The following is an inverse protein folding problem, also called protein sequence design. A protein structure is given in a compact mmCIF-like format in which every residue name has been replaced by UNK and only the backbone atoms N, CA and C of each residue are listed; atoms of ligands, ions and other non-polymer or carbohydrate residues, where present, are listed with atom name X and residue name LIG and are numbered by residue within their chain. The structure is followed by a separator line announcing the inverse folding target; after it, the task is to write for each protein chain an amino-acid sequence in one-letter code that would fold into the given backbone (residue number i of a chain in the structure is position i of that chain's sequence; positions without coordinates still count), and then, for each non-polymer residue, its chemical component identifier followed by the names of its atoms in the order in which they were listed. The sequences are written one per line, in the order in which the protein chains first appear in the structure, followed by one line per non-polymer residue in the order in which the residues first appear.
data_IF_815847471270
#
_entry.id   IF_815847471270
#
_cell.length_a   1.000
_cell.length_b   1.000
_cell.length_c   1.000
_cell.angle_alpha   90.00
_cell.angle_beta   90.00
_cell.angle_gamma   90.00
#
_symmetry.space_group_name_H-M   'P 1'
#
loop_
_entity.id
_entity.type
_entity.pdbx_description
1 polymer ?
#
# COMPACT_ATOMS: atom_id res chain seq x y z
N UNK A 1 -41.29 27.35 -25.65
CA UNK A 1 -40.84 26.95 -24.67
C UNK A 1 -40.60 25.58 -23.74
N UNK A 2 -39.78 24.62 -25.14
CA UNK A 2 -39.88 23.27 -24.45
C UNK A 2 -38.33 22.28 -24.68
N UNK A 3 -37.80 23.17 -24.94
CA UNK A 3 -36.03 22.80 -25.51
C UNK A 3 -34.79 22.82 -24.32
N UNK A 4 -35.10 23.27 -23.09
CA UNK A 4 -33.82 23.40 -22.37
C UNK A 4 -33.78 22.12 -21.20
N UNK A 5 -34.37 21.19 -20.99
CA UNK A 5 -34.34 20.34 -19.97
C UNK A 5 -33.08 18.95 -20.28
N UNK A 6 -32.49 18.85 -21.67
CA UNK A 6 -31.88 17.58 -22.04
C UNK A 6 -30.44 17.91 -21.53
N UNK A 7 -29.42 19.26 -21.24
CA UNK A 7 -28.22 19.32 -21.39
C UNK A 7 -27.57 19.62 -19.72
N UNK A 8 -28.40 19.41 -18.85
CA UNK A 8 -28.06 19.43 -17.60
C UNK A 8 -28.07 17.50 -16.94
N UNK A 9 -28.73 17.02 -17.69
CA UNK A 9 -28.05 15.47 -17.49
C UNK A 9 -27.26 15.03 -17.58
N UNK A 10 -26.47 15.76 -18.68
CA UNK A 10 -25.33 14.76 -19.43
C UNK A 10 -23.79 15.02 -18.40
N UNK A 11 -23.86 16.07 -17.81
CA UNK A 11 -22.80 16.24 -16.80
C UNK A 11 -22.89 15.53 -15.81
N UNK A 12 -23.83 15.09 -15.06
CA UNK A 12 -23.43 14.04 -13.98
C UNK A 12 -23.11 13.14 -13.64
N UNK A 13 -22.72 12.46 -15.13
CA UNK A 13 -22.34 10.74 -15.47
C UNK A 13 -21.03 11.02 -15.71
N UNK A 14 -20.38 11.74 -15.55
CA UNK A 14 -18.84 11.45 -15.71
C UNK A 14 -17.45 11.91 -14.31
N UNK A 15 -18.56 12.20 -13.27
CA UNK A 15 -17.86 12.01 -11.72
C UNK A 15 -17.37 10.87 -11.43
N UNK A 16 -18.30 9.59 -11.96
CA UNK A 16 -18.31 8.07 -11.04
C UNK A 16 -16.88 7.29 -11.78
N UNK A 17 -16.41 7.78 -12.25
CA UNK A 17 -15.25 6.51 -13.10
C UNK A 17 -13.48 7.50 -12.37
N UNK A 18 -13.38 8.43 -11.80
CA UNK A 18 -12.34 7.82 -11.21
C UNK A 18 -11.98 7.32 -9.58
N UNK A 19 -13.01 6.48 -9.04
CA UNK A 19 -12.39 5.83 -8.00
C UNK A 19 -11.95 4.69 -7.43
N UNK A 20 -11.53 4.12 -9.27
CA UNK A 20 -11.30 2.73 -9.29
C UNK A 20 -9.65 2.27 -9.34
N UNK A 21 -8.64 3.45 -9.30
CA UNK A 21 -7.18 3.29 -9.10
C UNK A 21 -6.27 3.43 -8.01
N UNK A 22 -6.75 3.55 -7.03
CA UNK A 22 -6.16 3.59 -5.81
C UNK A 22 -5.80 2.58 -5.45
N UNK A 23 -4.31 2.20 -4.98
CA UNK A 23 -3.34 1.25 -4.63
C UNK A 23 -3.72 1.05 -3.37
N UNK A 24 -2.90 -0.41 -2.71
CA UNK A 24 -2.97 -0.54 -1.39
C UNK A 24 -1.99 -0.34 -0.85
N UNK A 25 -1.83 0.28 0.42
CA UNK A 25 -0.68 0.52 0.98
C UNK A 25 -0.51 -0.47 2.55
N UNK A 26 -0.02 -1.62 2.93
CA UNK A 26 0.27 -1.93 4.24
C UNK A 26 1.08 -1.31 5.39
N UNK A 27 0.63 -0.90 6.34
CA UNK A 27 1.94 -0.24 7.23
C UNK A 27 2.17 -1.61 8.11
N UNK A 28 3.23 -2.01 8.40
CA UNK A 28 3.74 -3.10 9.29
C UNK A 28 4.94 -2.57 10.01
N UNK A 29 4.11 -2.95 11.46
CA UNK A 29 5.18 -2.58 12.96
C UNK A 29 5.77 -4.03 12.90
N UNK A 30 7.08 -3.58 12.89
CA UNK A 30 8.42 -4.93 12.62
C UNK A 30 8.79 -4.27 14.01
N UNK A 31 9.70 -5.72 14.33
CA UNK A 31 10.37 -5.41 15.60
C UNK A 31 11.48 -5.74 14.99
N UNK A 32 13.00 -5.50 15.61
CA UNK A 32 14.40 -5.58 15.07
C UNK A 32 14.75 -4.58 14.50
N UNK A 33 14.11 -3.87 13.46
CA UNK A 33 14.93 -2.73 13.34
C UNK A 33 15.69 -1.41 13.84
N UNK A 34 16.25 -1.95 14.74
CA UNK A 34 17.52 -1.28 15.54
C UNK A 34 18.73 -0.58 14.73
N UNK A 35 18.68 -0.38 13.64
CA UNK A 35 19.65 0.35 13.06
C UNK A 35 19.11 0.66 11.55
N UNK A 36 20.03 1.64 10.59
CA UNK A 36 19.61 2.21 9.34
C UNK A 36 19.89 0.91 8.68
N UNK A 37 21.03 0.21 8.97
CA UNK A 37 21.43 -0.61 7.60
C UNK A 37 20.34 -2.25 7.98
N UNK A 38 19.50 -2.55 9.13
CA UNK A 38 18.79 -3.04 8.97
C UNK A 38 17.37 -2.88 8.52
N UNK A 39 17.00 -1.61 8.19
CA UNK A 39 16.00 -0.87 7.53
C UNK A 39 16.31 -1.24 6.44
N UNK A 40 17.23 -0.62 6.16
CA UNK A 40 17.79 -1.21 4.26
C UNK A 40 17.76 -2.26 3.80
N UNK A 41 17.80 -3.87 4.52
CA UNK A 41 18.04 -5.10 4.49
C UNK A 41 16.58 -5.35 4.16
N UNK A 42 15.40 -5.29 5.07
CA UNK A 42 14.11 -5.83 4.84
C UNK A 42 13.85 -4.84 3.53
N UNK A 43 14.03 -3.62 3.23
CA UNK A 43 13.44 -2.60 2.39
C UNK A 43 14.13 -3.08 1.01
N UNK A 44 15.29 -3.96 0.90
CA UNK A 44 15.72 -4.53 -0.24
C UNK A 44 14.82 -5.84 -0.85
N UNK A 45 14.69 -6.72 0.41
CA UNK A 45 13.70 -7.60 -0.16
C UNK A 45 12.53 -7.67 -0.18
N UNK A 46 11.46 -6.44 0.27
CA UNK A 46 10.51 -6.50 0.06
C UNK A 46 9.83 -5.73 -0.83
N UNK A 47 10.63 -4.96 -1.67
CA UNK A 47 10.88 -4.26 -3.05
C UNK A 47 10.96 -5.34 -4.32
N UNK A 48 11.92 -6.09 -4.27
CA UNK A 48 12.11 -7.58 -5.00
C UNK A 48 10.40 -8.21 -4.70
N UNK A 49 9.59 -8.06 -3.90
CA UNK A 49 8.27 -8.55 -3.99
C UNK A 49 7.49 -8.24 -5.19
N UNK A 50 6.69 -9.39 -6.07
CA UNK A 50 6.32 -8.85 -6.98
C UNK A 50 4.55 -8.22 -6.41
N UNK A 51 4.76 -6.79 -7.43
CA UNK A 51 3.05 -6.29 -7.04
C UNK A 51 3.68 -5.13 -5.86
N UNK A 52 4.66 -4.97 -5.15
CA UNK A 52 5.17 -3.76 -4.58
C UNK A 52 5.49 -2.60 -5.43
N UNK A 53 5.58 -1.51 -5.30
CA UNK A 53 6.03 -0.35 -6.18
C UNK A 53 6.79 0.53 -5.29
N UNK A 54 6.65 0.57 -3.77
CA UNK A 54 7.77 1.65 -2.88
C UNK A 54 7.41 0.82 -1.66
N UNK A 55 8.90 1.08 -0.92
CA UNK A 55 9.08 0.60 0.25
C UNK A 55 9.45 1.51 0.94
N UNK A 56 8.70 2.59 2.01
CA UNK A 56 8.92 3.51 3.03
C UNK A 56 9.29 3.09 4.32
N UNK A 57 10.19 3.45 5.13
CA UNK A 57 10.25 3.26 6.97
C UNK A 57 10.35 4.61 7.47
N UNK A 58 9.65 4.23 8.53
CA UNK A 58 9.36 5.05 9.87
C UNK A 58 10.24 4.22 10.62
N UNK A 59 11.36 4.67 11.31
CA UNK A 59 12.42 3.61 11.97
C UNK A 59 12.39 4.61 13.71
N UNK A 60 11.88 5.29 13.74
CA UNK A 60 10.75 6.31 14.66
C UNK A 60 9.21 5.60 15.39
N UNK A 61 8.86 5.05 14.68
CA UNK A 61 7.68 3.98 14.97
C UNK A 61 7.85 2.66 15.11
N UNK A 62 9.31 2.05 14.19
CA UNK A 62 9.42 0.95 13.89
C UNK A 62 8.44 0.56 12.65
N UNK A 63 8.01 1.21 11.92
CA UNK A 63 6.90 1.01 11.07
C UNK A 63 7.85 0.46 9.31
N UNK A 64 7.26 -0.36 8.87
CA UNK A 64 7.92 -0.19 7.27
C UNK A 64 6.25 -0.21 6.08
N UNK A 65 6.57 0.72 5.57
CA UNK A 65 4.99 0.87 4.48
C UNK A 65 5.25 0.43 3.16
N UNK A 66 4.45 -0.96 3.04
CA UNK A 66 4.64 -1.40 1.83
C UNK A 66 3.35 -1.14 0.85
N UNK A 67 4.12 -0.05 -0.32
CA UNK A 67 3.08 0.25 -1.23
C UNK A 67 3.12 -0.84 -2.25
N UNK A 68 1.68 -1.17 -3.02
CA UNK A 68 1.92 -2.16 -3.75
C UNK A 68 0.64 -1.51 -4.77
N UNK A 69 1.01 -1.76 -6.13
CA UNK A 69 0.30 -0.96 -7.01
C UNK A 69 -1.19 -1.89 -7.35
N UNK A 70 -2.36 -0.47 -8.19
CA UNK A 70 -3.45 -1.08 -7.95
C UNK A 70 -3.70 -2.44 -8.97
N UNK A 71 -4.61 -3.04 -8.02
CA UNK A 71 -5.17 -4.85 -8.29
C UNK A 71 -4.18 -5.81 -7.43
N UNK A 72 -3.11 -5.35 -7.28
CA UNK A 72 -2.27 -6.16 -6.26
C UNK A 72 -2.42 -5.96 -5.07
N UNK A 73 -2.34 -7.58 -4.19
CA UNK A 73 -2.86 -7.67 -2.64
C UNK A 73 -1.44 -8.64 -2.24
N UNK A 74 -1.09 -8.18 -1.03
CA UNK A 74 -0.46 -8.65 -0.22
C UNK A 74 -1.18 -9.26 0.85
N UNK A 75 -1.71 -10.92 0.79
CA UNK A 75 -2.59 -11.28 2.31
C UNK A 75 -1.37 -11.35 3.11
N UNK A 76 -1.73 -10.92 4.43
CA UNK A 76 -0.99 -11.36 5.94
C UNK A 76 -0.07 -12.20 5.89
N UNK A 77 -0.49 -13.31 5.27
CA UNK A 77 0.22 -14.97 5.62
C UNK A 77 1.83 -14.60 4.61
N UNK A 78 1.34 -13.70 3.38
CA UNK A 78 2.42 -13.41 2.63
C UNK A 78 3.57 -12.65 3.40
N UNK A 79 3.01 -11.01 3.69
CA UNK A 79 3.85 -10.30 4.44
C UNK A 79 4.95 -10.95 5.71
N UNK A 80 4.26 -12.01 6.57
CA UNK A 80 4.43 -12.30 7.95
C UNK A 80 5.61 -13.39 7.37
N UNK A 81 5.58 -13.63 6.14
CA UNK A 81 6.91 -14.74 5.88
C UNK A 81 8.04 -13.88 5.36
N UNK A 82 7.60 -12.53 4.14
CA UNK A 82 8.66 -11.82 3.88
C UNK A 82 9.31 -10.69 5.17
N UNK A 83 8.44 -10.58 6.06
CA UNK A 83 9.17 -9.99 7.08
C UNK A 83 10.16 -10.82 7.93
N UNK A 84 9.63 -12.11 7.99
CA UNK A 84 10.50 -13.21 8.50
C UNK A 84 11.60 -14.26 8.17
N UNK A 85 11.52 -14.04 6.67
CA UNK A 85 12.48 -14.41 5.58
C UNK A 85 14.02 -12.81 5.80
N UNK A 86 13.22 -11.81 5.91
CA UNK A 86 13.89 -11.22 6.05
C UNK A 86 15.03 -10.77 7.50
N UNK A 87 14.20 -11.56 8.06
CA UNK A 87 15.17 -11.64 9.96
C UNK A 87 14.30 -10.83 11.02
N UNK A 88 13.22 -10.47 10.65
CA UNK A 88 12.72 -9.90 11.33
C UNK A 88 11.07 -10.28 11.76
N UNK A 89 10.42 -9.49 13.00
CA UNK A 89 9.09 -9.95 13.55
C UNK A 89 8.22 -9.31 13.18
N UNK A 90 6.81 -9.71 12.62
CA UNK A 90 6.00 -8.65 12.34
C UNK A 90 5.25 -8.72 13.43
N UNK A 91 4.57 -7.47 13.81
CA UNK A 91 3.45 -7.25 15.19
C UNK A 91 2.29 -6.85 14.68
N UNK A 92 1.97 -6.47 13.41
CA UNK A 92 0.90 -5.79 13.32
C UNK A 92 0.57 -5.31 11.36
N UNK A 93 -0.04 -5.60 11.17
CA UNK A 93 -0.52 -5.53 9.78
C UNK A 93 -1.99 -4.08 9.53
N UNK A 94 -1.95 -3.23 9.16
CA UNK A 94 -2.61 -1.89 8.94
C UNK A 94 -2.69 -2.15 7.18
N UNK A 95 -4.13 -2.46 6.68
CA UNK A 95 -4.08 -1.91 5.48
C UNK A 95 -5.06 0.04 5.13
N UNK A 96 -4.30 0.17 4.73
CA UNK A 96 -4.83 1.39 3.81
C UNK A 96 -5.11 1.85 2.13
N UNK A 97 -6.34 2.40 2.03
CA UNK A 97 -6.39 2.64 0.81
C UNK A 97 -5.49 3.43 0.54
N UNK A 98 -4.89 3.74 -0.55
CA UNK A 98 -3.99 4.91 -1.55
C UNK A 98 -4.54 6.06 -2.18
#
# INVERSE_FOLDING_TARGET
MKKRIGLAALLAALWSVAVFAAGTRYVLRVDGLACPFCAYGIEKKLIRTEGVEAVDMDLAQGQVIVKVRAGAELGEARLERLVDEAGFTLRSVEVVPQ
#
